data_IF_820786227327
#
_entry.id   IF_820786227327
#
_cell.length_a   1.000
_cell.length_b   1.000
_cell.length_c   1.000
_cell.angle_alpha   90.00
_cell.angle_beta   90.00
_cell.angle_gamma   90.00
#
_symmetry.space_group_name_H-M   'P 1'
#
loop_
_entity.id
_entity.type
_entity.pdbx_description
1 polymer ?
#
# COMPACT_ATOMS: atom_id res chain seq x y z
N UNK A 1 -3.66 -8.81 -24.97
CA UNK A 1 -2.78 -8.14 -24.53
C UNK A 1 -3.89 -6.97 -23.49
N UNK A 2 -3.67 -7.44 -22.39
CA UNK A 2 -5.01 -7.33 -21.21
C UNK A 2 -5.45 -6.11 -20.98
N UNK A 3 -6.42 -5.67 -21.03
CA UNK A 3 -7.25 -3.80 -20.75
C UNK A 3 -7.63 -4.63 -19.41
N UNK A 4 -6.86 -5.97 -18.67
CA UNK A 4 -7.52 -6.48 -17.41
C UNK A 4 -7.13 -5.70 -16.14
N UNK A 5 -5.97 -5.09 -15.85
CA UNK A 5 -5.70 -4.81 -14.86
C UNK A 5 -6.09 -3.44 -13.93
N UNK A 6 -6.13 -2.56 -15.36
CA UNK A 6 -6.82 -0.97 -15.02
C UNK A 6 -8.52 -1.12 -14.71
N UNK A 7 -8.68 -1.88 -15.50
CA UNK A 7 -10.60 -1.87 -15.17
C UNK A 7 -10.70 -2.68 -13.50
N UNK A 8 -9.68 -3.40 -12.97
CA UNK A 8 -10.07 -4.28 -12.07
C UNK A 8 -9.73 -2.78 -10.81
N UNK A 9 -8.88 -2.54 -10.55
CA UNK A 9 -7.99 -1.08 -9.82
C UNK A 9 -9.65 0.10 -9.84
N UNK A 10 -10.13 0.15 -11.24
CA UNK A 10 -10.72 1.25 -11.26
C UNK A 10 -12.48 0.76 -10.69
N UNK A 11 -12.24 -0.83 -10.51
CA UNK A 11 -13.65 -0.95 -10.04
C UNK A 11 -13.10 -1.09 -8.26
N UNK A 12 -11.97 -1.17 -7.77
CA UNK A 12 -11.87 -1.47 -6.49
C UNK A 12 -11.30 -0.14 -5.77
N UNK A 13 -10.83 1.10 -6.19
CA UNK A 13 -10.49 2.80 -5.80
C UNK A 13 -11.77 3.08 -6.97
N UNK A 14 -12.38 4.24 -6.36
CA UNK A 14 -12.67 5.19 -7.28
C UNK A 14 -11.89 6.34 -7.86
N UNK A 15 -10.95 6.19 -8.87
CA UNK A 15 -9.71 7.08 -8.58
C UNK A 15 -9.63 7.91 -8.22
N UNK A 16 -10.63 8.81 -9.45
CA UNK A 16 -10.65 9.71 -9.32
C UNK A 16 -11.15 10.88 -7.89
N UNK A 17 -12.22 9.88 -7.37
CA UNK A 17 -12.33 10.51 -5.62
C UNK A 17 -11.03 10.44 -5.21
N UNK A 18 -9.87 9.63 -4.90
CA UNK A 18 -8.55 9.35 -4.14
C UNK A 18 -7.46 10.20 -5.13
N UNK A 19 -7.78 10.96 -6.37
CA UNK A 19 -6.99 11.20 -6.61
C UNK A 19 -7.44 12.82 -6.36
N UNK A 20 -8.47 12.85 -5.85
CA UNK A 20 -8.78 14.09 -5.28
C UNK A 20 -8.55 14.48 -3.87
N UNK A 21 -8.89 13.38 -3.39
CA UNK A 21 -8.33 13.05 -1.64
C UNK A 21 -6.88 13.26 -1.65
N UNK A 22 -6.13 12.74 -2.76
CA UNK A 22 -4.49 12.86 -3.20
C UNK A 22 -4.53 14.23 -3.24
N UNK A 23 -4.84 15.11 -4.27
CA UNK A 23 -5.02 16.35 -4.55
C UNK A 23 -5.09 17.24 -2.84
N UNK A 24 -5.85 16.86 -2.65
CA UNK A 24 -6.11 18.14 -0.89
C UNK A 24 -4.84 17.61 0.03
N UNK A 25 -4.45 16.79 -0.26
CA UNK A 25 -2.81 16.25 0.89
C UNK A 25 -2.30 17.07 0.40
N UNK A 26 -2.30 17.23 -1.14
CA UNK A 26 -0.52 17.86 -2.12
C UNK A 26 -0.13 19.26 -1.84
N UNK A 27 -1.07 20.28 -1.00
CA UNK A 27 -1.31 21.58 -0.42
C UNK A 27 -0.10 21.56 0.77
N UNK A 28 -0.05 20.39 1.48
CA UNK A 28 1.20 20.26 2.11
C UNK A 28 2.09 19.64 2.08
N UNK A 29 2.75 19.56 0.74
CA UNK A 29 3.75 18.73 0.27
C UNK A 29 5.04 19.75 -0.05
N UNK A 30 6.34 19.47 -0.22
CA UNK A 30 7.78 20.14 -0.34
C UNK A 30 7.42 20.76 -2.15
N UNK A 31 8.19 21.74 -2.22
CA UNK A 31 8.37 21.79 -3.30
C UNK A 31 9.33 20.90 -3.90
N UNK A 32 8.70 20.44 -5.21
CA UNK A 32 9.98 19.30 -6.18
C UNK A 32 10.02 20.31 -7.50
N UNK A 33 11.69 20.91 -7.92
CA UNK A 33 11.59 21.43 -9.05
C UNK A 33 11.35 20.74 -9.95
N UNK A 34 11.22 20.90 -11.37
CA UNK A 34 11.08 20.20 -12.75
C UNK A 34 11.76 19.52 -13.04
N UNK A 35 12.95 19.50 -12.84
CA UNK A 35 13.90 19.23 -13.82
C UNK A 35 15.40 19.51 -12.57
N UNK A 36 15.70 18.59 -11.35
CA UNK A 36 16.67 18.18 -10.69
C UNK A 36 17.95 17.03 -10.76
N UNK A 37 19.32 17.67 -10.59
CA UNK A 37 20.30 17.22 -10.53
C UNK A 37 20.47 16.36 -8.77
N UNK A 38 20.30 14.93 -9.00
CA UNK A 38 20.13 14.02 -7.98
C UNK A 38 21.67 13.60 -7.42
N UNK A 39 22.11 12.89 -8.58
CA UNK A 39 23.70 12.74 -8.20
C UNK A 39 24.38 13.18 -9.53
N UNK A 40 25.50 12.31 -9.94
CA UNK A 40 25.88 12.82 -11.26
C UNK A 40 25.47 11.63 -12.26
N UNK A 41 24.58 10.54 -11.69
CA UNK A 41 24.11 9.76 -12.78
C UNK A 41 22.68 9.65 -12.77
N UNK A 42 21.92 11.17 -12.04
CA UNK A 42 20.85 10.81 -11.71
C UNK A 42 20.38 11.91 -11.50
N UNK A 43 19.61 11.88 -12.65
CA UNK A 43 18.52 13.71 -12.93
C UNK A 43 17.03 13.05 -12.88
N UNK A 44 16.42 13.86 -11.92
CA UNK A 44 14.89 13.45 -11.35
C UNK A 44 14.28 14.69 -12.68
N UNK A 45 13.36 13.67 -13.12
CA UNK A 45 12.61 14.76 -14.16
C UNK A 45 10.61 14.44 -13.66
N UNK A 46 10.25 15.58 -13.00
CA UNK A 46 8.52 15.26 -12.81
C UNK A 46 8.31 14.82 -14.27
N UNK A 47 7.59 13.90 -14.23
CA UNK A 47 7.06 13.39 -15.31
C UNK A 47 5.79 13.92 -16.05
N UNK A 48 5.26 14.62 -17.09
CA UNK A 48 3.97 14.64 -17.29
C UNK A 48 3.85 14.04 -19.01
N UNK A 49 5.10 12.78 -18.85
CA UNK A 49 5.12 12.20 -20.22
C UNK A 49 5.92 11.04 -20.14
N UNK A 50 4.94 9.91 -21.00
CA UNK A 50 5.56 8.32 -20.67
C UNK A 50 6.63 8.43 -21.66
N UNK A 51 7.55 8.66 -21.64
CA UNK A 51 8.72 8.53 -23.02
C UNK A 51 9.60 9.15 -23.35
N UNK A 52 10.32 9.74 -22.29
CA UNK A 52 11.83 9.95 -21.85
C UNK A 52 12.69 8.83 -21.04
N UNK A 53 13.34 8.48 -22.51
CA UNK A 53 14.96 7.46 -22.08
C UNK A 53 16.18 8.59 -21.86
N UNK A 54 16.25 8.48 -20.67
CA UNK A 54 17.70 9.23 -19.92
C UNK A 54 18.92 8.15 -19.86
N UNK A 55 19.78 8.21 -20.85
CA UNK A 55 21.17 7.14 -20.91
C UNK A 55 21.99 8.16 -20.13
N UNK A 56 22.80 7.61 -18.95
CA UNK A 56 24.16 7.82 -18.70
C UNK A 56 24.90 7.10 -18.48
N UNK A 57 26.28 7.29 -19.64
CA UNK A 57 27.48 6.57 -19.32
C UNK A 57 27.39 5.94 -17.82
N UNK A 58 28.37 4.72 -17.84
CA UNK A 58 29.23 4.20 -17.24
C UNK A 58 27.81 3.73 -15.52
N UNK A 59 26.46 3.58 -15.69
CA UNK A 59 25.77 3.43 -14.64
C UNK A 59 25.00 1.82 -15.35
N UNK A 60 25.36 1.02 -14.09
CA UNK A 60 24.89 -0.61 -14.41
C UNK A 60 23.40 -0.33 -13.61
N UNK A 61 22.30 -0.80 -14.16
CA UNK A 61 21.26 -0.59 -13.79
C UNK A 61 20.41 -2.22 -13.42
N UNK A 62 19.93 -2.71 -12.31
CA UNK A 62 19.63 -4.04 -12.82
C UNK A 62 18.05 -3.46 -11.83
N UNK A 63 17.64 -4.78 -13.09
CA UNK A 63 16.16 -4.65 -12.96
C UNK A 63 15.58 -5.73 -11.46
N UNK A 64 14.70 -5.19 -10.77
CA UNK A 64 14.21 -6.47 -9.95
C UNK A 64 12.57 -6.28 -9.85
N UNK A 65 12.10 -7.46 -10.37
CA UNK A 65 10.10 -8.12 -10.24
C UNK A 65 9.58 -7.27 -8.57
N UNK A 66 8.95 -6.70 -8.39
CA UNK A 66 8.78 -5.88 -6.83
C UNK A 66 6.82 -6.09 -7.11
N UNK A 67 6.48 -7.16 -7.61
CA UNK A 67 4.95 -7.22 -7.58
C UNK A 67 4.19 -6.56 -6.36
N UNK A 68 3.24 -6.16 -6.26
CA UNK A 68 2.13 -5.89 -4.97
C UNK A 68 1.25 -4.46 -4.91
N UNK A 69 1.84 -3.28 -5.65
CA UNK A 69 1.63 -2.42 -6.08
C UNK A 69 0.57 -2.46 -7.40
N UNK A 70 1.41 -2.85 -8.11
CA UNK A 70 0.84 -3.74 -9.24
C UNK A 70 1.39 -5.21 -9.59
N UNK A 71 1.20 -5.89 -10.40
CA UNK A 71 1.20 -7.04 -10.53
C UNK A 71 2.70 -7.41 -11.24
N UNK A 72 2.76 -6.26 -12.61
CA UNK A 72 4.21 -6.07 -13.19
C UNK A 72 4.91 -5.30 -12.39
N UNK A 73 4.81 -4.57 -11.43
CA UNK A 73 5.85 -3.35 -10.92
C UNK A 73 7.27 -3.85 -10.94
N UNK A 74 7.95 -3.30 -11.47
CA UNK A 74 9.75 -3.34 -11.34
C UNK A 74 10.22 -2.55 -10.67
N UNK A 75 11.04 -2.23 -9.97
CA UNK A 75 12.40 -1.72 -9.45
C UNK A 75 13.70 -1.94 -10.09
N UNK A 76 14.28 -0.87 -10.16
CA UNK A 76 15.44 -0.37 -10.89
C UNK A 76 16.47 -0.31 -9.61
N UNK A 77 17.95 -1.06 -9.69
CA UNK A 77 18.88 -0.51 -8.89
C UNK A 77 20.14 0.01 -9.79
N UNK A 78 20.61 1.37 -9.00
CA UNK A 78 21.84 1.77 -9.44
C UNK A 78 22.75 1.35 -8.98
N UNK A 79 23.82 0.44 -9.56
CA UNK A 79 24.91 -0.22 -8.45
C UNK A 79 25.94 0.56 -7.90
N UNK A 80 26.37 1.70 -8.82
CA UNK A 80 27.18 2.58 -8.56
C UNK A 80 26.68 3.87 -7.58
N UNK A 81 25.69 3.72 -7.15
CA UNK A 81 24.56 4.63 -6.01
C UNK A 81 24.42 4.27 -5.31
N UNK A 82 24.45 2.78 -4.80
CA UNK A 82 23.74 2.14 -3.90
C UNK A 82 22.37 2.55 -4.04
N UNK A 83 21.73 2.68 -4.78
CA UNK A 83 20.27 3.19 -5.08
C UNK A 83 19.09 2.32 -5.66
N UNK A 84 17.76 2.54 -5.21
CA UNK A 84 17.02 1.71 -6.09
C UNK A 84 15.43 2.93 -6.38
N UNK A 85 15.29 3.27 -7.96
CA UNK A 85 14.59 3.59 -8.50
C UNK A 85 13.17 2.77 -7.76
N UNK A 86 12.39 3.18 -6.80
CA UNK A 86 11.40 2.42 -6.30
C UNK A 86 9.87 2.34 -7.08
N UNK A 87 9.96 3.04 -8.00
CA UNK A 87 8.72 3.39 -8.56
C UNK A 87 8.02 3.55 -7.60
N UNK A 88 6.40 3.46 -7.64
CA UNK A 88 4.82 3.21 -6.80
C UNK A 88 5.21 2.30 -5.28
N UNK A 89 6.34 1.35 -5.71
CA UNK A 89 6.05 0.71 -4.15
C UNK A 89 6.27 1.48 -2.79
N UNK A 90 7.28 2.01 -3.13
CA UNK A 90 7.63 3.09 -2.05
C UNK A 90 7.51 4.24 -2.39
N UNK A 91 6.81 5.15 -1.86
CA UNK A 91 6.54 6.74 -2.37
C UNK A 91 7.39 7.73 -1.54
N UNK A 92 8.09 8.76 -1.52
CA UNK A 92 8.85 9.95 -0.80
C UNK A 92 7.56 10.19 -0.01
N UNK A 93 6.59 10.59 -0.17
CA UNK A 93 5.83 10.32 1.09
C UNK A 93 4.75 9.99 1.11
N UNK A 94 3.79 9.77 2.21
CA UNK A 94 2.32 8.98 2.58
C UNK A 94 2.69 7.14 2.10
N UNK A 95 2.38 6.81 2.17
CA UNK A 95 2.05 5.15 1.36
C UNK A 95 1.31 5.15 0.14
N UNK A 96 1.75 3.64 -0.41
CA UNK A 96 1.07 3.39 -2.02
C UNK A 96 -0.27 2.77 -1.52
N UNK A 97 -0.70 2.76 -2.59
CA UNK A 97 -1.81 1.89 -3.04
C UNK A 97 -1.31 0.25 -3.32
N UNK A 98 -2.54 -0.66 -2.65
CA UNK A 98 -1.51 -2.00 -2.70
C UNK A 98 -2.58 -2.72 -3.16
N UNK A 99 -2.76 -3.30 -4.10
CA UNK A 99 -3.53 -4.52 -5.02
C UNK A 99 -3.31 -5.71 -4.62
N UNK A 100 -2.38 -6.21 -3.83
CA UNK A 100 -2.08 -7.67 -3.28
C UNK A 100 -1.32 -7.41 -2.01
N UNK A 101 -1.76 -7.49 -1.23
CA UNK A 101 -1.04 -7.08 0.67
C UNK A 101 0.24 -8.10 1.20
N UNK A 102 -0.37 -9.73 0.52
CA UNK A 102 0.49 -11.01 1.13
C UNK A 102 1.68 -10.32 -0.14
N UNK A 103 1.66 -10.66 -0.90
CA UNK A 103 2.89 -10.15 -2.07
C UNK A 103 3.55 -8.99 -2.15
N UNK A 104 2.84 -7.64 -1.57
CA UNK A 104 3.37 -6.43 -1.07
C UNK A 104 4.57 -6.50 -0.32
N UNK A 105 4.04 -6.93 1.07
CA UNK A 105 5.00 -7.14 2.17
C UNK A 105 6.07 -8.42 2.15
N UNK A 106 5.87 -9.43 1.44
CA UNK A 106 7.37 -10.47 0.48
C UNK A 106 7.66 -9.25 -0.02
N UNK A 107 7.69 -8.00 -1.11
CA UNK A 107 8.29 -7.60 -2.09
C UNK A 107 8.65 -6.96 -0.96
N UNK A 108 8.44 -5.96 -0.33
CA UNK A 108 8.92 -5.20 1.08
C UNK A 108 10.46 -5.88 1.42
N UNK A 109 10.19 -6.77 2.07
CA UNK A 109 11.25 -7.70 2.64
C UNK A 109 12.24 -8.01 1.61
N UNK A 110 11.91 -8.21 0.17
CA UNK A 110 13.15 -8.64 -0.97
C UNK A 110 13.65 -7.31 -1.26
N UNK A 111 12.85 -5.83 -1.44
CA UNK A 111 13.22 -4.92 -1.37
C UNK A 111 14.42 -4.56 -0.71
N UNK A 112 14.22 -4.81 0.90
CA UNK A 112 15.23 -4.65 1.83
C UNK A 112 16.22 -5.04 1.92
N UNK A 113 16.57 -6.48 1.30
CA UNK A 113 17.06 -7.05 1.36
C UNK A 113 18.15 -6.73 0.22
N UNK A 114 18.05 -6.12 -0.83
CA UNK A 114 18.75 -5.31 -1.60
C UNK A 114 19.80 -4.55 -1.25
N UNK A 115 19.65 -3.99 -0.02
CA UNK A 115 20.30 -3.03 0.76
C UNK A 115 20.87 -1.77 0.57
N UNK A 116 19.94 -1.12 -0.48
CA UNK A 116 19.63 -0.24 -1.17
C UNK A 116 19.84 1.08 0.03
N UNK A 117 20.76 2.15 -0.59
CA UNK A 117 20.57 3.50 0.68
C UNK A 117 19.85 4.41 0.18
N UNK A 118 19.36 4.42 -1.09
CA UNK A 118 18.60 5.97 -1.56
C UNK A 118 17.56 4.92 -2.71
N UNK A 119 16.55 5.97 -1.78
CA UNK A 119 15.37 5.25 -3.06
C UNK A 119 15.24 6.67 -3.98
N UNK A 120 14.53 6.42 -4.82
CA UNK A 120 14.17 7.26 -5.85
C UNK A 120 12.39 7.15 -6.10
N UNK A 121 11.37 7.65 -5.47
CA UNK A 121 10.59 7.29 -6.40
C UNK A 121 9.61 7.88 -6.91
N UNK A 122 8.57 7.34 -7.90
CA UNK A 122 7.70 7.49 -8.77
C UNK A 122 7.11 8.91 -8.35
N UNK A 123 6.68 9.43 -6.82
CA UNK A 123 5.90 10.44 -6.30
C UNK A 123 7.07 10.73 -5.19
N UNK A 124 7.06 12.17 -4.97
CA UNK A 124 7.34 12.79 -3.23
C UNK A 124 9.03 12.80 -3.71
N UNK A 125 9.69 13.21 -2.41
CA UNK A 125 11.13 13.61 -2.16
C UNK A 125 11.66 12.51 -2.22
N UNK A 126 13.04 12.75 -2.68
CA UNK A 126 14.28 11.71 -2.17
C UNK A 126 13.97 11.18 -1.11
N UNK A 127 14.29 9.97 -0.76
CA UNK A 127 14.39 9.26 -0.02
C UNK A 127 15.45 8.67 0.50
N UNK A 128 16.25 9.38 1.71
CA UNK A 128 17.49 9.23 2.15
C UNK A 128 17.87 8.04 2.48
N UNK A 129 17.04 7.56 3.62
CA UNK A 129 17.03 6.30 3.91
C UNK A 129 15.88 5.55 3.57
N UNK A 130 16.34 5.08 2.79
CA UNK A 130 15.70 4.03 1.89
C UNK A 130 15.30 2.67 3.32
N UNK A 131 15.94 1.87 3.70
CA UNK A 131 16.22 1.03 5.14
C UNK A 131 14.80 1.47 5.88
N UNK A 132 15.34 2.52 6.10
CA UNK A 132 14.06 2.97 7.55
C UNK A 132 12.60 3.49 6.96
N UNK A 133 12.47 3.63 5.55
CA UNK A 133 11.56 3.86 5.21
C UNK A 133 10.57 2.84 4.76
N UNK A 134 11.69 1.43 4.12
CA UNK A 134 10.91 0.41 3.72
C UNK A 134 10.27 -0.88 5.48
N UNK A 135 11.10 -0.45 6.49
CA UNK A 135 11.18 -1.45 7.81
C UNK A 135 9.62 -0.30 8.75
N UNK A 136 9.93 1.03 8.39
CA UNK A 136 8.38 2.03 8.65
C UNK A 136 7.55 1.27 8.16
N UNK A 137 7.25 1.28 6.55
CA UNK A 137 5.75 0.62 5.90
C UNK A 137 6.00 -0.76 6.01
N UNK A 138 6.66 -1.65 6.40
CA UNK A 138 6.47 -3.08 7.11
C UNK A 138 5.68 -2.94 8.45
N UNK A 139 6.00 -2.18 8.97
CA UNK A 139 5.34 -1.69 10.35
C UNK A 139 4.07 -1.40 10.77
N UNK A 140 3.78 -0.56 9.63
CA UNK A 140 2.40 0.02 9.41
C UNK A 140 1.60 -0.94 9.21
N UNK A 141 1.87 -2.06 7.96
CA UNK A 141 1.23 -2.90 7.52
C UNK A 141 0.51 -3.81 9.02
N UNK A 142 1.67 -4.11 9.24
CA UNK A 142 1.85 -5.20 10.80
C UNK A 142 0.95 -4.84 12.15
N UNK A 143 1.17 -3.37 11.76
CA UNK A 143 0.19 -2.64 13.54
C UNK A 143 -1.50 -2.80 12.79
N UNK A 144 -1.71 -2.82 11.27
CA UNK A 144 -3.09 -2.45 10.82
C UNK A 144 -3.57 -4.14 11.14
N UNK A 145 -2.61 -5.30 10.27
CA UNK A 145 -3.20 -6.43 10.74
C UNK A 145 -3.62 -6.56 12.62
N UNK A 146 -2.76 -5.98 13.33
CA UNK A 146 -2.81 -6.35 14.67
C UNK A 146 -4.37 -5.61 14.91
N UNK A 147 -4.53 -4.62 14.54
CA UNK A 147 -5.58 -3.95 15.05
C UNK A 147 -6.90 -4.26 14.21
N UNK A 148 -6.76 -4.80 13.50
CA UNK A 148 -8.03 -6.12 12.86
C UNK A 148 -8.17 -6.76 13.57
N UNK A 149 -7.12 -8.10 13.74
CA UNK A 149 -7.07 -9.23 14.67
C UNK A 149 -7.72 -8.63 15.87
N UNK A 150 -7.30 -7.38 16.77
CA UNK A 150 -7.87 -6.79 17.90
C UNK A 150 -9.24 -6.63 17.96
N UNK A 151 -10.04 -6.41 17.09
CA UNK A 151 -10.91 -5.71 16.85
C UNK A 151 -12.12 -6.84 16.24
N UNK A 152 -11.67 -7.91 15.86
CA UNK A 152 -12.50 -9.03 15.36
C UNK A 152 -12.62 -9.84 17.15
N UNK A 153 -11.54 -10.07 17.46
CA UNK A 153 -11.28 -10.58 18.74
C UNK A 153 -12.45 -10.14 20.25
N UNK A 154 -12.05 -9.20 19.80
CA UNK A 154 -13.30 -7.98 21.05
C UNK A 154 -14.26 -8.22 20.61
N UNK A 155 -14.80 -8.37 19.03
CA UNK A 155 -16.53 -9.04 18.70
C UNK A 155 -16.32 -10.19 19.48
N UNK A 156 -15.56 -10.95 19.43
CA UNK A 156 -16.14 -12.30 19.38
C UNK A 156 -16.29 -12.45 21.04
N UNK A 157 -15.58 -11.92 21.53
CA UNK A 157 -15.95 -11.66 23.41
C UNK A 157 -17.01 -11.18 23.94
N UNK A 158 -17.48 -10.01 22.93
CA UNK A 158 -18.21 -9.41 23.16
C UNK A 158 -20.06 -10.10 22.94
N UNK A 159 -19.99 -11.09 21.71
CA UNK A 159 -20.55 -12.30 21.54
C UNK A 159 -20.84 -13.43 22.59
N UNK A 160 -19.69 -13.47 22.99
CA UNK A 160 -19.78 -14.90 23.82
C UNK A 160 -20.80 -14.49 25.76
N UNK A 161 -20.12 -12.94 25.50
CA UNK A 161 -20.61 -12.16 26.74
C UNK A 161 -22.00 -12.06 27.02
N UNK A 162 -22.63 -11.76 25.70
CA UNK A 162 -23.86 -11.84 25.36
C UNK A 162 -24.55 -13.07 25.37
N UNK A 163 -23.87 -14.35 25.31
CA UNK A 163 -24.39 -15.41 25.69
C UNK A 163 -25.06 -15.73 24.22
N UNK A 164 -23.98 -15.69 23.27
CA UNK A 164 -24.51 -15.88 21.61
C UNK A 164 -23.84 -17.37 21.52
N UNK A 165 -24.44 -18.10 21.06
CA UNK A 165 -23.89 -19.69 20.86
C UNK A 165 -22.80 -19.75 20.06
N UNK A 166 -22.47 -18.22 18.70
CA UNK A 166 -21.83 -18.44 17.88
C UNK A 166 -21.42 -17.11 17.51
N UNK A 167 -20.08 -16.93 17.42
CA UNK A 167 -19.90 -15.08 16.69
C UNK A 167 -20.41 -14.95 15.83
N UNK A 168 -20.69 -13.56 15.95
CA UNK A 168 -21.91 -12.78 14.47
C UNK A 168 -20.89 -12.69 13.67
N UNK A 169 -19.33 -11.84 13.86
CA UNK A 169 -18.72 -11.35 13.07
C UNK A 169 -19.13 -10.50 12.82
N UNK A 170 -17.82 -9.68 12.22
CA UNK A 170 -17.77 -7.86 11.64
C UNK A 170 -18.09 -7.48 9.79
N UNK A 171 -18.76 -7.28 9.67
CA UNK A 171 -18.24 -6.50 8.10
C UNK A 171 -17.15 -5.96 8.20
N UNK A 172 -16.90 -5.71 6.89
CA UNK A 172 -15.69 -4.37 6.68
C UNK A 172 -15.92 -2.78 7.41
N UNK A 173 -17.37 -2.47 7.02
CA UNK A 173 -17.46 -1.53 7.75
C UNK A 173 -17.81 -1.21 9.01
N UNK A 174 -18.47 -2.31 9.58
CA UNK A 174 -18.82 -2.79 11.23
C UNK A 174 -16.91 -2.43 11.22
N UNK A 175 -16.07 -2.92 11.28
CA UNK A 175 -14.37 -3.43 11.65
C UNK A 175 -13.83 -2.06 11.54
N UNK A 176 -14.33 -1.11 10.34
CA UNK A 176 -13.57 0.22 10.02
C UNK A 176 -14.02 1.08 11.19
N UNK A 177 -16.03 1.13 11.49
CA UNK A 177 -16.13 1.67 12.79
C UNK A 177 -15.99 1.09 13.54
N UNK A 178 -15.39 0.01 14.36
CA UNK A 178 -14.84 -0.16 15.15
C UNK A 178 -13.15 0.16 15.55
N UNK A 179 -12.41 0.71 14.61
CA UNK A 179 -11.31 0.75 14.59
C UNK A 179 -11.14 1.99 14.85
N UNK A 180 -11.64 2.85 13.65
CA UNK A 180 -11.59 4.17 13.92
C UNK A 180 -12.69 5.25 14.22
N UNK A 181 -13.34 4.66 14.83
CA UNK A 181 -14.88 5.55 15.48
C UNK A 181 -15.92 6.15 13.90
N UNK A 182 -16.81 6.58 14.60
CA UNK A 182 -17.90 7.20 13.86
C UNK A 182 -17.53 8.52 13.03
N UNK A 183 -16.70 8.99 13.39
CA UNK A 183 -16.25 10.29 13.14
C UNK A 183 -15.00 10.59 11.59
N UNK A 184 -15.48 9.42 10.95
CA UNK A 184 -14.38 9.26 9.84
C UNK A 184 -15.84 9.56 8.63
N UNK A 185 -14.98 10.70 7.25
CA UNK A 185 -15.41 10.80 6.58
C UNK A 185 -16.15 9.91 5.72
N UNK A 186 -17.26 9.96 4.88
CA UNK A 186 -18.03 8.76 4.65
C UNK A 186 -17.31 8.26 3.37
N UNK A 187 -16.48 9.48 2.36
CA UNK A 187 -16.25 9.42 1.19
C UNK A 187 -14.89 9.06 1.43
N UNK A 188 -13.68 9.30 2.14
CA UNK A 188 -12.68 8.61 2.59
C UNK A 188 -13.29 7.38 2.93
N UNK A 189 -14.26 6.84 4.12
CA UNK A 189 -14.20 5.59 4.63
C UNK A 189 -14.46 4.53 3.44
N UNK A 190 -15.61 4.64 2.34
CA UNK A 190 -15.64 3.95 1.30
C UNK A 190 -14.76 3.49 0.27
N UNK A 191 -14.30 4.99 -0.08
CA UNK A 191 -13.06 5.12 -1.17
C UNK A 191 -11.72 4.71 -0.69
N UNK A 192 -11.36 4.45 0.31
CA UNK A 192 -9.95 4.61 1.34
C UNK A 192 -9.47 3.43 1.72
N UNK A 193 -10.91 3.42 2.84
CA UNK A 193 -10.66 2.89 4.27
C UNK A 193 -10.77 1.03 4.10
N UNK A 194 -12.42 1.62 3.99
CA UNK A 194 -13.12 -0.26 3.68
C UNK A 194 -12.11 -1.02 2.71
N UNK A 195 -11.99 -0.68 1.66
CA UNK A 195 -11.28 -1.48 0.44
C UNK A 195 -9.81 -1.52 1.05
N UNK A 196 -9.02 -0.85 1.63
CA UNK A 196 -7.97 -0.89 2.01
C UNK A 196 -8.05 -2.64 3.48
N UNK A 197 -9.10 -2.47 4.28
CA UNK A 197 -9.15 -3.04 5.28
C UNK A 197 -9.77 -4.35 4.80
N UNK A 198 -10.39 -4.67 3.88
CA UNK A 198 -10.39 -5.67 2.73
C UNK A 198 -9.39 -6.10 2.66
N UNK A 199 -8.06 -5.36 1.79
CA UNK A 199 -7.50 -6.29 1.88
C UNK A 199 -6.42 -6.94 2.55
N UNK A 200 -6.52 -6.13 4.02
CA UNK A 200 -5.55 -6.54 5.37
C UNK A 200 -6.81 -7.68 5.46
N UNK A 201 -8.25 -8.24 5.57
CA UNK A 201 -8.63 -9.73 5.91
C UNK A 201 -8.04 -10.51 5.11
N UNK A 202 -8.14 -10.34 3.67
CA UNK A 202 -8.10 -11.21 2.43
C UNK A 202 -6.44 -12.08 3.20
N UNK A 203 -5.32 -11.17 3.28
CA UNK A 203 -4.23 -11.50 3.51
C UNK A 203 -3.96 -12.41 4.90
N UNK A 204 -4.85 -11.91 5.54
CA UNK A 204 -5.36 -12.31 7.06
C UNK A 204 -6.10 -13.90 6.84
N UNK A 205 -6.64 -13.56 5.86
CA UNK A 205 -7.41 -15.01 5.46
C UNK A 205 -6.81 -16.26 4.67
N UNK A 206 -5.32 -15.77 4.43
CA UNK A 206 -4.44 -16.26 3.29
C UNK A 206 -3.65 -17.08 4.47
N UNK A 207 -3.48 -16.44 5.14
CA UNK A 207 -2.60 -17.09 6.81
C UNK A 207 -3.27 -17.88 7.59
N UNK A 208 -4.44 -17.81 7.46
CA UNK A 208 -5.16 -18.96 8.15
C UNK A 208 -5.56 -18.18 9.90
N UNK A 209 -5.46 -16.83 9.40
CA UNK A 209 -5.58 -16.32 11.02
C UNK A 209 -7.39 -16.01 11.11
N UNK A 210 -8.21 -15.87 9.56
CA UNK A 210 -9.51 -15.29 9.84
C UNK A 210 -10.19 -16.13 8.99
N UNK A 211 -11.21 -15.73 9.00
CA UNK A 211 -12.45 -16.86 7.91
C UNK A 211 -13.80 -15.69 8.09
N UNK A 212 -14.41 -16.31 6.74
CA UNK A 212 -15.77 -15.26 6.93
C UNK A 212 -16.95 -16.12 6.19
N UNK A 213 -18.29 -15.59 6.82
CA UNK A 213 -19.35 -16.44 6.68
C UNK A 213 -20.31 -15.52 5.65
N UNK A 214 -21.39 -16.16 5.32
CA UNK A 214 -22.43 -14.95 4.65
C UNK A 214 -23.31 -15.24 5.71
N UNK A 215 -23.90 -14.06 6.09
CA UNK A 215 -24.98 -13.74 6.61
C UNK A 215 -26.12 -12.81 6.33
N UNK A 216 -27.23 -12.88 5.67
CA UNK A 216 -28.10 -11.58 5.17
C UNK A 216 -27.18 -10.87 3.72
N UNK A 217 -26.70 -12.28 3.44
CA UNK A 217 -25.71 -11.40 1.90
C UNK A 217 -24.49 -10.78 2.40
N UNK A 218 -24.02 -10.44 3.44
CA UNK A 218 -22.96 -9.50 3.71
C UNK A 218 -22.02 -10.96 4.03
N UNK A 219 -20.72 -10.50 3.49
CA UNK A 219 -19.37 -11.23 4.35
C UNK A 219 -19.49 -10.64 6.04
N UNK A 220 -19.12 -11.59 6.53
CA UNK A 220 -18.72 -11.39 8.52
C UNK A 220 -17.59 -12.16 8.57
N UNK A 221 -16.43 -11.17 8.98
CA UNK A 221 -15.27 -11.57 9.39
C UNK A 221 -15.11 -12.21 10.75
N UNK A 222 -14.50 -13.02 10.71
CA UNK A 222 -13.49 -13.72 12.56
C UNK A 222 -12.25 -14.45 12.47
N UNK A 223 -11.78 -14.55 13.67
CA UNK A 223 -11.01 -15.16 13.51
C UNK A 223 -11.46 -16.45 13.78
N UNK A 224 -10.65 -17.01 13.61
CA UNK A 224 -10.38 -19.00 13.66
C UNK A 224 -10.26 -19.24 15.12
#
# INVERSE_FOLDING_TARGET
MGEGGYRQINKSLNICAFEDYLTSQMSNLPFIPDVEQISPRVIRVLGQNPGKIFTVEGATVRAVHTPGHSHDHMCFIVEEDNAMLTGDNILGHGSTAVEEMSTYMKTLRKMQAQDCQIGYPAHGTVIKDLRTKITGELAQKIRRERQVLRALEQSKTRDRMAGKDKPQGLTVSELVSAIHGRGLDEEVRKLAVEPFIDEVLRKLAEDGAVAFRLRGGKKKWSTL
#
